data_IF_138886569947
#
_entry.id   IF_138886569947
#
_cell.length_a   1.000
_cell.length_b   1.000
_cell.length_c   1.000
_cell.angle_alpha   90.00
_cell.angle_beta   90.00
_cell.angle_gamma   90.00
#
_symmetry.space_group_name_H-M   'P 1'
#
loop_
_entity.id
_entity.type
_entity.pdbx_description
1 polymer ?
#
# COMPACT_ATOMS: atom_id res chain seq x y z
N UNK A 1 10.90 -7.96 -24.97
CA UNK A 1 9.85 -7.39 -24.25
C UNK A 1 10.02 -7.46 -22.96
N UNK A 2 9.94 -6.39 -21.99
CA UNK A 2 10.39 -6.04 -20.97
C UNK A 2 9.35 -6.72 -20.06
N UNK A 3 9.73 -7.26 -18.68
CA UNK A 3 8.44 -7.47 -17.63
C UNK A 3 9.16 -6.96 -16.58
N UNK A 4 7.88 -5.60 -16.61
CA UNK A 4 7.61 -4.38 -15.69
C UNK A 4 6.71 -4.33 -14.47
N UNK A 5 6.34 -5.84 -14.19
CA UNK A 5 4.74 -5.65 -13.93
C UNK A 5 4.49 -6.16 -12.34
N UNK A 6 5.43 -6.14 -11.47
CA UNK A 6 5.15 -6.81 -10.29
C UNK A 6 5.58 -5.58 -8.77
N UNK A 7 5.62 -4.50 -8.94
CA UNK A 7 5.89 -3.50 -8.10
C UNK A 7 4.42 -2.85 -7.35
N UNK A 8 3.49 -2.40 -8.34
CA UNK A 8 2.23 -1.99 -8.11
C UNK A 8 1.42 -3.18 -7.48
N UNK A 9 1.31 -4.50 -8.05
CA UNK A 9 0.52 -5.56 -7.53
C UNK A 9 0.57 -6.73 -6.30
N UNK A 10 1.98 -5.87 -5.64
CA UNK A 10 2.31 -6.23 -4.30
C UNK A 10 1.25 -6.18 -3.36
N UNK A 11 0.23 -5.24 -3.36
CA UNK A 11 -0.51 -5.32 -2.64
C UNK A 11 -1.42 -6.01 -2.68
N UNK A 12 -1.85 -6.25 -4.18
CA UNK A 12 -2.98 -6.96 -4.54
C UNK A 12 -2.93 -8.85 -4.34
N UNK A 13 -1.43 -8.92 -3.77
CA UNK A 13 -1.94 -9.81 -2.65
C UNK A 13 -2.63 -11.02 -1.80
N UNK A 14 -3.23 -10.03 -1.26
CA UNK A 14 -3.70 -10.20 0.03
C UNK A 14 -5.08 -10.16 0.59
N UNK A 15 -5.76 -11.24 -0.36
CA UNK A 15 -7.44 -11.86 0.00
C UNK A 15 -7.19 -12.98 0.97
N UNK A 16 -7.19 -13.66 1.38
CA UNK A 16 -7.89 -14.37 2.63
C UNK A 16 -7.37 -14.75 4.11
N UNK A 17 -8.25 -14.68 4.54
CA UNK A 17 -7.74 -14.99 6.25
C UNK A 17 -8.93 -15.37 7.05
N UNK A 18 -8.80 -17.09 7.08
CA UNK A 18 -9.51 -17.32 8.58
C UNK A 18 -8.29 -17.78 9.49
N UNK A 19 -9.33 -17.41 10.69
CA UNK A 19 -7.82 -17.25 12.19
C UNK A 19 -7.53 -18.81 12.57
N UNK A 20 -6.33 -19.32 12.77
CA UNK A 20 -6.40 -20.21 13.79
C UNK A 20 -4.80 -19.81 14.41
N UNK A 21 -5.29 -19.53 15.69
CA UNK A 21 -4.25 -19.53 16.42
C UNK A 21 -3.14 -20.35 16.08
N UNK A 22 -2.03 -20.02 16.37
CA UNK A 22 -0.88 -20.72 16.29
C UNK A 22 0.85 -20.03 16.27
N UNK A 23 1.54 -20.55 17.16
CA UNK A 23 2.72 -19.97 17.71
C UNK A 23 3.40 -19.26 16.55
N UNK A 24 4.15 -17.74 16.75
CA UNK A 24 4.71 -17.32 15.92
C UNK A 24 6.13 -18.32 15.38
N UNK A 25 6.43 -18.01 13.89
CA UNK A 25 7.30 -18.41 12.91
C UNK A 25 8.40 -18.07 13.49
N UNK A 26 9.49 -18.49 13.33
CA UNK A 26 10.79 -18.03 13.55
C UNK A 26 11.74 -17.94 11.86
N UNK A 27 12.52 -16.53 12.45
CA UNK A 27 12.83 -16.11 11.15
C UNK A 27 13.27 -17.04 9.65
N UNK A 28 12.95 -17.50 8.51
CA UNK A 28 13.90 -18.22 7.90
C UNK A 28 15.09 -17.19 7.36
N UNK A 29 16.32 -17.80 7.37
CA UNK A 29 17.22 -17.51 7.23
C UNK A 29 17.43 -17.96 5.46
N UNK A 30 17.25 -16.49 4.45
CA UNK A 30 17.71 -17.33 3.10
C UNK A 30 18.58 -17.82 2.52
N UNK A 31 18.16 -19.21 2.02
CA UNK A 31 18.58 -20.07 1.30
C UNK A 31 18.33 -19.44 -0.37
N UNK A 32 19.46 -19.97 -1.27
CA UNK A 32 18.94 -19.49 -2.67
C UNK A 32 17.93 -19.96 -3.48
N UNK A 33 16.72 -19.23 -3.70
CA UNK A 33 15.37 -19.18 -4.10
C UNK A 33 15.62 -20.43 -5.04
N UNK A 34 14.31 -21.64 -4.36
CA UNK A 34 13.77 -22.66 -5.25
C UNK A 34 13.37 -22.37 -6.43
N UNK A 35 13.73 -22.52 -8.02
CA UNK A 35 12.85 -22.52 -9.04
C UNK A 35 11.94 -23.41 -8.79
N UNK A 36 10.35 -21.98 -8.52
CA UNK A 36 9.31 -22.93 -8.50
C UNK A 36 9.04 -23.34 -10.20
N UNK A 37 8.69 -24.90 -10.77
CA UNK A 37 7.72 -25.13 -12.08
C UNK A 37 6.56 -25.14 -11.35
N UNK A 38 5.18 -24.26 -11.89
CA UNK A 38 3.83 -24.74 -11.67
C UNK A 38 3.71 -24.81 -13.11
N UNK A 39 2.95 -25.98 -13.34
CA UNK A 39 1.79 -26.39 -14.28
C UNK A 39 0.85 -25.78 -14.29
N UNK A 40 0.41 -24.47 -15.18
CA UNK A 40 -0.80 -24.03 -15.87
C UNK A 40 -1.91 -24.70 -16.45
N UNK A 41 -3.14 -24.80 -15.77
CA UNK A 41 -4.08 -25.41 -16.84
C UNK A 41 -5.30 -24.63 -17.20
N UNK A 42 -6.00 -25.04 -17.98
CA UNK A 42 -7.14 -23.90 -18.66
C UNK A 42 -8.13 -24.17 -17.10
N UNK A 43 -8.97 -23.20 -16.47
CA UNK A 43 -9.97 -23.33 -15.75
C UNK A 43 -10.67 -24.45 -15.33
N UNK A 44 -10.57 -24.96 -14.28
CA UNK A 44 -11.92 -25.98 -13.89
C UNK A 44 -13.05 -25.63 -13.87
N UNK A 45 -14.16 -26.98 -14.03
CA UNK A 45 -15.64 -26.23 -14.35
C UNK A 45 -16.15 -25.86 -13.04
N UNK A 46 -15.55 -25.95 -12.05
CA UNK A 46 -15.82 -24.99 -10.93
C UNK A 46 -15.47 -23.70 -10.96
N UNK A 47 -13.93 -23.03 -10.86
CA UNK A 47 -13.44 -22.20 -11.17
C UNK A 47 -13.86 -21.44 -12.43
N UNK A 48 -14.33 -21.96 -13.67
CA UNK A 48 -15.11 -21.55 -14.68
C UNK A 48 -16.89 -20.87 -14.31
N UNK A 49 -17.08 -21.52 -13.40
CA UNK A 49 -18.54 -21.26 -13.20
C UNK A 49 -18.20 -20.19 -12.04
N UNK A 50 -16.99 -19.75 -11.53
CA UNK A 50 -17.28 -19.03 -10.18
C UNK A 50 -16.72 -17.52 -11.67
N UNK A 51 -15.97 -17.39 -12.01
CA UNK A 51 -15.47 -16.39 -12.99
C UNK A 51 -16.96 -15.84 -14.04
N UNK A 52 -17.70 -16.56 -14.29
CA UNK A 52 -18.99 -16.24 -14.83
C UNK A 52 -20.07 -15.91 -13.88
N UNK A 53 -19.83 -16.07 -13.22
CA UNK A 53 -20.74 -15.52 -11.72
C UNK A 53 -19.86 -13.73 -11.34
N UNK A 54 -18.98 -14.09 -11.13
CA UNK A 54 -18.07 -12.96 -10.94
C UNK A 54 -17.81 -11.80 -12.02
N UNK A 55 -18.23 -12.18 -13.07
CA UNK A 55 -17.81 -11.24 -14.24
C UNK A 55 -19.20 -10.67 -14.51
N UNK A 56 -20.23 -11.68 -14.24
CA UNK A 56 -21.58 -10.87 -14.20
C UNK A 56 -22.44 -9.77 -13.46
N UNK A 57 -21.57 -10.57 -12.16
CA UNK A 57 -21.57 -9.34 -11.05
C UNK A 57 -21.03 -8.15 -11.01
N UNK A 58 -19.49 -8.43 -11.56
CA UNK A 58 -18.74 -6.88 -12.15
C UNK A 58 -19.30 -6.22 -12.77
N UNK A 59 -20.47 -6.96 -13.83
CA UNK A 59 -20.49 -6.12 -15.51
C UNK A 59 -19.05 -6.39 -16.38
N UNK A 60 -18.20 -7.33 -16.51
CA UNK A 60 -17.29 -6.93 -17.16
C UNK A 60 -17.21 -8.71 -18.18
N UNK A 61 -16.24 -8.21 -19.27
CA UNK A 61 -16.59 -9.55 -19.71
C UNK A 61 -15.36 -10.67 -19.23
N UNK A 62 -15.34 -11.92 -19.47
CA UNK A 62 -15.05 -12.84 -18.72
C UNK A 62 -13.24 -12.69 -19.32
N UNK A 63 -12.12 -13.25 -19.18
CA UNK A 63 -11.18 -13.32 -19.75
C UNK A 63 -10.72 -14.20 -20.38
N UNK A 64 -10.31 -14.36 -21.56
CA UNK A 64 -10.65 -15.83 -22.40
C UNK A 64 -8.90 -16.78 -22.45
N UNK A 65 -8.09 -15.79 -21.92
CA UNK A 65 -6.49 -16.72 -21.89
C UNK A 65 -6.31 -16.85 -20.50
N UNK A 66 -7.03 -16.58 -19.25
CA UNK A 66 -6.98 -17.42 -17.91
C UNK A 66 -6.73 -18.57 -17.73
N UNK A 67 -5.49 -18.75 -17.11
CA UNK A 67 -4.65 -20.22 -16.39
C UNK A 67 -4.95 -20.49 -15.23
N UNK A 68 -4.94 -21.81 -14.65
CA UNK A 68 -5.02 -21.96 -13.41
C UNK A 68 -3.87 -22.63 -12.65
N UNK A 69 -3.26 -22.38 -11.51
CA UNK A 69 -2.53 -23.49 -11.05
C UNK A 69 -2.49 -24.12 -9.50
N UNK A 70 -2.42 -24.89 -8.92
CA UNK A 70 -2.58 -24.66 -7.61
C UNK A 70 -0.79 -24.67 -7.14
N UNK A 71 -1.02 -24.30 -5.84
CA UNK A 71 0.32 -24.33 -5.62
C UNK A 71 0.41 -24.76 -3.91
N UNK A 72 1.41 -25.53 -3.49
CA UNK A 72 1.52 -25.42 -1.96
C UNK A 72 1.54 -24.59 -0.87
N UNK A 73 0.87 -24.55 -0.28
CA UNK A 73 1.41 -23.36 0.91
C UNK A 73 2.64 -23.26 1.13
N UNK A 74 4.11 -23.64 1.60
CA UNK A 74 4.93 -23.91 1.50
C UNK A 74 5.64 -23.13 0.70
N UNK A 75 5.40 -23.32 -0.91
CA UNK A 75 5.75 -22.86 -1.85
C UNK A 75 5.51 -20.98 -2.49
N UNK A 76 4.53 -20.73 -1.65
CA UNK A 76 4.20 -19.65 -1.94
C UNK A 76 4.91 -18.07 -1.37
N UNK A 77 5.95 -18.36 -0.67
CA UNK A 77 7.42 -17.55 -0.69
C UNK A 77 8.20 -17.46 -1.74
N UNK A 78 8.23 -19.05 -2.53
CA UNK A 78 9.13 -18.66 -3.49
C UNK A 78 8.58 -18.19 -4.85
N UNK A 79 7.18 -18.45 -5.13
CA UNK A 79 6.29 -17.75 -5.81
C UNK A 79 6.18 -16.48 -5.92
N UNK A 80 6.24 -15.61 -4.74
CA UNK A 80 6.08 -14.30 -4.62
C UNK A 80 7.88 -13.77 -4.88
N UNK A 81 8.76 -14.62 -4.74
CA UNK A 81 10.08 -14.20 -5.06
C UNK A 81 10.44 -14.52 -6.48
N UNK A 82 10.04 -15.25 -7.39
CA UNK A 82 10.01 -15.13 -8.60
C UNK A 82 9.36 -14.25 -9.10
N UNK A 83 8.10 -13.41 -8.57
CA UNK A 83 7.48 -12.53 -9.30
C UNK A 83 7.44 -11.40 -9.12
N UNK A 84 8.72 -10.90 -8.12
CA UNK A 84 8.99 -9.86 -7.54
C UNK A 84 10.42 -9.36 -8.90
N UNK A 85 10.42 -8.30 -9.62
CA UNK A 85 11.20 -7.79 -10.49
C UNK A 85 12.77 -7.12 -10.02
N UNK A 86 13.42 -6.70 -10.31
CA UNK A 86 14.93 -5.74 -9.51
C UNK A 86 13.94 -4.86 -9.56
N UNK A 87 13.37 -4.20 -10.13
CA UNK A 87 12.71 -2.61 -10.28
C UNK A 87 11.48 -2.12 -8.84
N UNK A 88 11.10 -4.01 -8.40
CA UNK A 88 10.58 -4.44 -6.96
C UNK A 88 11.32 -4.26 -6.13
N UNK A 89 12.22 -4.82 -6.09
CA UNK A 89 13.26 -4.74 -4.74
C UNK A 89 14.13 -3.31 -4.50
N UNK A 90 14.33 -2.71 -5.67
CA UNK A 90 14.65 -1.85 -5.64
C UNK A 90 13.72 -0.11 -5.10
N UNK A 91 12.33 -0.44 -5.37
CA UNK A 91 11.15 0.07 -4.56
C UNK A 91 10.99 -0.09 -2.99
N UNK A 92 11.20 -1.39 -2.33
CA UNK A 92 11.54 -1.71 -1.40
C UNK A 92 12.32 -1.51 -0.36
N UNK A 93 13.53 -1.69 -1.32
CA UNK A 93 14.06 -0.93 -0.73
C UNK A 93 14.40 1.23 -0.13
N UNK A 94 14.24 1.25 -1.50
CA UNK A 94 14.30 3.14 -1.29
C UNK A 94 12.48 2.88 0.09
N UNK A 95 11.83 2.94 0.01
CA UNK A 95 11.02 2.39 0.60
C UNK A 95 10.71 1.95 2.33
N UNK A 96 11.60 0.67 2.50
CA UNK A 96 12.71 0.98 3.68
C UNK A 96 13.07 1.62 4.28
N UNK A 97 14.25 2.64 3.65
CA UNK A 97 14.98 3.70 4.41
C UNK A 97 13.82 4.92 4.45
N UNK A 98 12.97 5.28 3.75
CA UNK A 98 11.94 6.52 3.90
C UNK A 98 11.20 6.01 5.00
N UNK A 99 10.75 4.62 5.49
CA UNK A 99 9.43 4.05 6.61
C UNK A 99 10.58 3.93 7.76
N UNK A 100 11.57 3.65 7.78
CA UNK A 100 12.59 3.56 9.13
C UNK A 100 12.64 5.51 8.80
N UNK A 101 13.07 6.29 8.70
CA UNK A 101 13.03 7.94 8.70
C UNK A 101 11.57 7.97 9.18
N UNK A 102 10.55 7.73 9.28
CA UNK A 102 9.21 8.02 9.94
C UNK A 102 9.39 7.29 10.63
N UNK A 103 10.02 6.53 11.03
CA UNK A 103 9.58 5.16 12.37
C UNK A 103 8.58 4.22 12.09
N UNK A 104 8.25 3.90 10.79
CA UNK A 104 7.17 3.24 10.52
C UNK A 104 7.94 1.61 10.81
N UNK A 105 9.42 1.52 10.52
CA UNK A 105 10.05 -0.03 10.67
C UNK A 105 10.84 0.57 11.44
N UNK A 106 11.65 -0.61 12.55
CA UNK A 106 12.95 0.08 13.24
C UNK A 106 13.86 -0.25 12.85
N UNK A 107 15.23 -0.18 13.35
CA UNK A 107 16.25 -0.23 12.15
C UNK A 107 16.90 -1.23 11.38
N UNK A 108 16.55 -2.46 11.83
CA UNK A 108 16.58 -3.87 11.35
C UNK A 108 15.50 -4.43 10.60
N UNK A 109 14.52 -4.06 10.91
CA UNK A 109 13.46 -4.15 10.12
C UNK A 109 13.34 -3.62 8.36
N UNK A 110 12.74 -5.01 7.71
CA UNK A 110 12.79 -4.63 5.93
C UNK A 110 11.60 -4.52 5.11
N UNK A 111 10.95 -3.60 4.54
CA UNK A 111 9.45 -3.68 4.34
C UNK A 111 9.66 -4.93 3.72
N UNK A 112 10.20 -5.14 2.55
CA UNK A 112 10.00 -6.49 1.40
C UNK A 112 10.09 -8.09 2.45
N UNK A 113 10.54 -7.90 3.59
CA UNK A 113 10.27 -9.03 4.45
C UNK A 113 9.47 -9.08 5.37
N UNK A 114 9.03 -8.24 5.79
CA UNK A 114 7.67 -8.09 6.22
C UNK A 114 6.54 -8.51 5.49
N UNK A 115 6.78 -8.05 4.01
CA UNK A 115 5.61 -8.16 2.91
C UNK A 115 5.48 -9.27 2.45
N UNK A 116 6.81 -10.03 2.58
CA UNK A 116 6.48 -11.68 2.74
C UNK A 116 6.25 -12.78 3.63
N UNK A 117 6.39 -12.14 4.65
CA UNK A 117 5.89 -12.90 5.64
C UNK A 117 4.58 -12.62 5.91
N UNK A 118 3.66 -11.17 5.44
CA UNK A 118 2.48 -11.53 5.52
C UNK A 118 1.81 -12.09 4.34
N UNK A 119 2.82 -11.99 3.26
CA UNK A 119 1.96 -12.41 2.17
C UNK A 119 1.74 -14.49 2.13
N UNK A 120 3.09 -14.49 2.66
CA UNK A 120 3.61 -16.44 2.91
C UNK A 120 2.43 -16.81 3.94
N UNK A 121 1.66 -16.28 5.14
CA UNK A 121 1.08 -16.39 5.94
C UNK A 121 -0.90 -16.60 5.42
N UNK A 122 -0.71 -15.33 4.49
CA UNK A 122 -2.01 -14.83 4.36
C UNK A 122 -2.62 -14.91 2.76
N UNK A 123 -2.08 -15.98 2.09
CA UNK A 123 -2.35 -15.82 0.28
C UNK A 123 -3.16 -17.21 0.48
N UNK A 124 -4.92 -17.65 0.16
CA UNK A 124 -4.95 -18.28 -0.34
C UNK A 124 -5.04 -18.38 -1.55
N UNK A 125 -5.05 -16.89 -2.52
CA UNK A 125 -4.96 -17.40 -3.90
C UNK A 125 -4.59 -16.19 -4.22
N UNK A 126 -3.98 -16.05 -5.84
CA UNK A 126 -3.10 -15.16 -6.54
C UNK A 126 -3.53 -14.79 -8.02
N UNK A 127 -3.80 -13.84 -8.47
CA UNK A 127 -3.74 -13.42 -9.52
C UNK A 127 -2.47 -12.93 -10.13
N UNK A 128 -2.15 -13.41 -10.97
CA UNK A 128 -0.46 -12.78 -11.87
C UNK A 128 -1.03 -12.36 -13.03
N UNK A 129 -1.08 -11.17 -13.60
CA UNK A 129 -1.28 -10.38 -14.81
C UNK A 129 -0.23 -10.94 -15.70
N UNK A 130 0.98 -10.87 -15.35
CA UNK A 130 2.16 -11.21 -16.17
C UNK A 130 1.63 -12.20 -17.13
N UNK A 131 1.59 -13.40 -16.27
CA UNK A 131 1.20 -14.56 -16.90
C UNK A 131 -0.18 -15.05 -17.52
N UNK A 132 -1.22 -14.19 -16.39
CA UNK A 132 -2.49 -14.20 -16.63
C UNK A 132 -2.93 -15.43 -16.22
N UNK A 133 -1.96 -15.97 -14.94
CA UNK A 133 -2.62 -16.93 -14.14
C UNK A 133 -3.49 -16.57 -12.89
N UNK A 134 -3.91 -17.40 -12.48
CA UNK A 134 -4.60 -18.08 -10.78
C UNK A 134 -3.53 -18.41 -10.16
N UNK A 135 -3.15 -18.50 -9.26
CA UNK A 135 -2.50 -19.29 -8.57
C UNK A 135 -3.87 -19.73 -6.91
N UNK A 136 -4.21 -20.88 -7.00
CA UNK A 136 -4.73 -21.47 -5.65
C UNK A 136 -3.71 -22.28 -4.97
N UNK A 137 -3.65 -21.75 -3.56
CA UNK A 137 -2.90 -22.38 -2.57
C UNK A 137 -3.88 -23.30 -1.88
N UNK A 138 -3.14 -24.66 -1.80
CA UNK A 138 -4.07 -25.71 -1.74
C UNK A 138 -3.00 -26.20 0.08
N UNK A 139 -3.72 -26.69 0.70
CA UNK A 139 -2.58 -26.70 2.09
C UNK A 139 -1.82 -28.46 1.87
N UNK A 140 -2.41 -29.09 1.01
CA UNK A 140 -1.75 -30.48 1.08
C UNK A 140 -1.34 -30.71 -0.53
N UNK A 141 -1.58 -29.96 -1.55
CA UNK A 141 -1.45 -30.04 -2.85
C UNK A 141 -2.97 -30.72 -3.47
N UNK A 142 -3.69 -30.95 -2.50
CA UNK A 142 -5.16 -31.36 -2.82
C UNK A 142 -5.69 -30.62 -4.47
N UNK A 143 -5.98 -31.15 -5.28
CA UNK A 143 -6.88 -30.41 -6.41
C UNK A 143 -7.58 -29.03 -6.45
N UNK A 144 -7.28 -28.65 -7.47
CA UNK A 144 -8.58 -27.47 -7.42
C UNK A 144 -9.92 -27.40 -7.34
N UNK A 145 -10.53 -29.07 -7.48
CA UNK A 145 -11.46 -29.52 -7.91
C UNK A 145 -12.70 -29.47 -6.46
N UNK A 146 -12.24 -29.58 -5.54
CA UNK A 146 -12.77 -29.46 -3.73
C UNK A 146 -12.26 -28.24 -3.00
N UNK A 147 -12.60 -27.51 -3.41
CA UNK A 147 -12.31 -25.83 -3.08
C UNK A 147 -13.58 -26.06 -1.73
N UNK A 148 -13.13 -25.40 -0.85
CA UNK A 148 -13.97 -25.28 0.18
C UNK A 148 -14.88 -23.79 0.00
N UNK A 149 -15.79 -23.31 0.87
CA UNK A 149 -16.76 -21.97 0.76
C UNK A 149 -15.63 -21.32 0.59
N UNK A 150 -14.35 -21.05 1.49
CA UNK A 150 -13.87 -19.69 2.05
C UNK A 150 -13.08 -19.80 1.12
N UNK A 151 -12.57 -20.97 -0.21
CA UNK A 151 -11.01 -21.02 -0.86
C UNK A 151 -11.99 -20.31 -2.36
N UNK A 152 -13.44 -20.72 -2.26
CA UNK A 152 -14.20 -20.01 -3.67
C UNK A 152 -14.59 -18.56 -3.13
N UNK A 153 -14.31 -17.99 -1.67
CA UNK A 153 -14.56 -16.56 -1.91
C UNK A 153 -13.10 -15.91 -2.33
N UNK A 154 -12.41 -16.49 -1.96
CA UNK A 154 -10.83 -16.15 -2.18
C UNK A 154 -10.70 -16.28 -3.81
N UNK A 155 -11.27 -17.37 -4.67
CA UNK A 155 -11.28 -17.42 -6.03
C UNK A 155 -12.14 -16.38 -6.58
N UNK A 156 -13.13 -16.13 -6.08
CA UNK A 156 -14.10 -14.80 -6.46
C UNK A 156 -13.07 -13.73 -6.66
N UNK A 157 -12.45 -13.49 -5.62
CA UNK A 157 -11.77 -12.12 -5.08
C UNK A 157 -10.83 -12.57 -6.50
N UNK A 158 -9.62 -12.58 -6.79
CA UNK A 158 -8.70 -13.17 -7.88
C UNK A 158 -9.02 -13.27 -9.02
N UNK A 159 -10.61 -13.52 -9.64
CA UNK A 159 -10.88 -13.96 -10.48
C UNK A 159 -12.11 -12.43 -11.09
N UNK A 160 -11.77 -11.31 -9.79
CA UNK A 160 -12.20 -9.86 -9.84
C UNK A 160 -10.61 -8.97 -11.03
N UNK A 161 -9.86 -10.00 -9.62
CA UNK A 161 -8.68 -8.99 -10.63
C UNK A 161 -8.37 -9.50 -12.12
N UNK A 162 -8.79 -10.70 -12.12
CA UNK A 162 -8.44 -10.98 -13.58
C UNK A 162 -9.27 -10.32 -14.66
N UNK A 163 -10.57 -10.02 -14.15
CA UNK A 163 -11.44 -9.32 -14.78
C UNK A 163 -11.10 -7.98 -15.35
N UNK A 164 -10.61 -7.02 -14.03
CA UNK A 164 -10.09 -6.06 -14.07
C UNK A 164 -8.75 -6.05 -15.03
N UNK A 165 -7.50 -6.36 -14.75
CA UNK A 165 -7.00 -6.77 -15.46
C UNK A 165 -7.10 -6.72 -17.25
N UNK A 166 -7.98 -7.42 -17.16
CA UNK A 166 -8.59 -7.86 -18.95
C UNK A 166 -9.02 -7.06 -19.32
N UNK A 167 -9.51 -5.77 -18.59
CA UNK A 167 -10.59 -4.80 -19.13
C UNK A 167 -9.44 -3.44 -19.07
N UNK A 168 -8.82 -3.56 -18.30
CA UNK A 168 -7.98 -1.94 -17.75
C UNK A 168 -6.71 -1.82 -17.98
N UNK A 169 -6.17 -3.63 -18.19
CA UNK A 169 -4.60 -3.72 -18.11
C UNK A 169 -4.16 -2.81 -16.91
N UNK A 170 -4.27 -3.87 -15.81
CA UNK A 170 -3.56 -3.39 -14.33
C UNK A 170 -2.35 -3.30 -14.40
N UNK A 171 -1.02 -3.71 -14.98
CA UNK A 171 -0.03 -3.60 -14.80
C UNK A 171 0.34 -2.67 -15.66
N UNK A 172 -0.17 -2.15 -16.65
CA UNK A 172 0.18 -0.82 -17.07
C UNK A 172 -0.78 0.32 -16.37
N UNK A 173 -1.44 0.27 -15.86
CA UNK A 173 -2.01 1.31 -14.89
C UNK A 173 -1.22 1.57 -13.85
N UNK A 174 -0.98 0.66 -12.97
CA UNK A 174 0.20 -0.23 -12.03
C UNK A 174 1.48 1.13 -11.93
N UNK A 175 2.14 0.51 -13.49
CA UNK A 175 3.64 1.04 -13.74
C UNK A 175 3.93 2.71 -14.02
N UNK A 176 2.40 2.94 -13.66
CA UNK A 176 2.01 4.56 -14.28
C UNK A 176 1.88 5.57 -12.72
N UNK A 177 1.79 4.66 -11.59
CA UNK A 177 1.51 5.08 -10.17
C UNK A 177 2.90 4.94 -9.60
N UNK A 178 3.43 3.62 -9.84
CA UNK A 178 4.07 3.36 -8.82
C UNK A 178 5.58 3.79 -7.96
N UNK A 179 5.77 4.51 -8.58
CA UNK A 179 6.71 5.57 -8.35
C UNK A 179 6.15 6.71 -7.11
N UNK A 180 5.35 6.77 -6.89
CA UNK A 180 4.02 7.56 -6.57
C UNK A 180 3.68 7.15 -4.95
N UNK A 181 3.92 7.17 -4.07
CA UNK A 181 3.67 6.22 -2.74
C UNK A 181 1.85 6.83 -2.82
N UNK A 182 1.52 7.73 -2.78
CA UNK A 182 0.26 8.29 -2.18
C UNK A 182 -1.21 7.85 -3.88
N UNK A 183 -0.13 7.96 -4.25
CA UNK A 183 -0.82 7.58 -5.92
C UNK A 183 -0.93 5.53 -5.83
N UNK A 184 -0.06 5.58 -5.72
CA UNK A 184 -0.09 3.94 -5.34
C UNK A 184 -0.72 3.29 -4.43
N UNK A 185 -1.08 3.89 -3.42
CA UNK A 185 -1.79 3.00 -1.99
C UNK A 185 -3.56 3.28 -2.58
N UNK A 186 -3.51 4.60 -3.19
CA UNK A 186 -4.92 4.94 -3.57
C UNK A 186 -5.13 4.05 -4.62
N UNK A 187 -4.80 4.17 -5.71
CA UNK A 187 -4.57 2.56 -6.89
C UNK A 187 -4.81 1.37 -6.24
N UNK A 188 -3.94 1.11 -5.71
CA UNK A 188 -4.49 0.06 -4.74
C UNK A 188 -5.81 -0.04 -4.04
N UNK A 189 -5.85 1.17 -3.33
CA UNK A 189 -7.24 1.09 -2.24
C UNK A 189 -8.50 0.74 -3.30
N UNK A 190 -8.22 1.66 -4.76
CA UNK A 190 -9.63 1.16 -5.63
C UNK A 190 -9.58 -0.11 -5.98
N UNK A 191 -8.49 -0.39 -6.64
CA UNK A 191 -8.50 -2.41 -7.35
C UNK A 191 -8.78 -3.62 -6.13
N UNK A 192 -8.12 -2.91 -4.95
CA UNK A 192 -8.91 -4.26 -3.77
C UNK A 192 -10.20 -3.59 -3.58
N UNK A 193 -10.43 -2.63 -3.42
CA UNK A 193 -11.50 -2.13 -2.99
C UNK A 193 -13.36 -2.57 -3.88
N UNK A 194 -12.96 -2.57 -5.05
CA UNK A 194 -13.35 -3.19 -6.17
C UNK A 194 -13.90 -5.02 -5.96
N UNK A 195 -12.49 -5.53 -5.67
CA UNK A 195 -12.23 -6.62 -5.70
C UNK A 195 -13.17 -7.53 -4.48
N UNK A 196 -12.77 -7.07 -3.52
CA UNK A 196 -13.37 -7.25 -2.41
C UNK A 196 -14.98 -7.01 -1.92
N UNK A 197 -15.47 -5.61 -2.69
CA UNK A 197 -16.66 -5.28 -2.21
C UNK A 197 -17.61 -6.63 -3.52
N UNK A 198 -17.05 -7.14 -4.79
CA UNK A 198 -17.46 -7.67 -5.87
C UNK A 198 -17.69 -9.74 -5.42
N UNK A 199 -16.37 -10.04 -4.23
CA UNK A 199 -16.08 -11.06 -3.65
C UNK A 199 -17.57 -11.26 -2.52
N UNK A 200 -18.03 -9.72 -1.62
CA UNK A 200 -18.75 -9.72 -0.68
C UNK A 200 -19.99 -10.00 -1.42
N UNK A 201 -20.58 -9.37 -2.70
CA UNK A 201 -21.52 -9.43 -3.39
C UNK A 201 -21.59 -11.22 -4.12
N UNK A 202 -20.96 -11.61 -4.24
CA UNK A 202 -20.28 -13.08 -4.77
C UNK A 202 -21.19 -13.73 -3.67
N UNK A 203 -20.58 -14.12 -2.46
CA UNK A 203 -20.67 -14.73 -1.42
C UNK A 203 -22.13 -14.52 -0.71
N UNK A 204 -22.59 -13.42 -1.17
CA UNK A 204 -23.91 -13.30 -0.56
C UNK A 204 -25.10 -13.77 -1.67
N UNK A 205 -24.89 -13.91 -2.67
CA UNK A 205 -25.76 -14.24 -3.87
C UNK A 205 -25.39 -16.16 -3.35
N UNK A 206 -24.41 -16.46 -3.50
CA UNK A 206 -23.64 -18.30 -3.25
C UNK A 206 -24.62 -18.44 -1.81
N UNK A 207 -24.78 -17.68 -0.64
CA UNK A 207 -25.15 -18.26 0.37
C UNK A 207 -26.80 -18.25 -0.02
N UNK A 208 -27.04 -17.20 -0.44
CA UNK A 208 -28.99 -17.81 -0.44
C UNK A 208 -29.23 -18.93 -1.27
N UNK A 209 -27.89 -19.16 -1.67
CA UNK A 209 -28.59 -20.56 -2.89
C UNK A 209 -28.19 -21.62 -1.55
N UNK A 210 -28.05 -22.10 -0.47
CA UNK A 210 -27.80 -22.96 0.40
C UNK A 210 -26.64 -23.12 1.18
N UNK A 211 -26.06 -21.81 0.57
CA UNK A 211 -24.36 -22.03 1.36
C UNK A 211 -24.27 -20.90 2.48
N UNK A 212 -23.93 -21.45 4.23
CA UNK A 212 -23.68 -20.96 5.27
C UNK A 212 -22.58 -19.54 5.08
N UNK A 213 -23.12 -18.17 4.61
CA UNK A 213 -22.46 -17.26 4.41
C UNK A 213 -22.00 -16.57 6.07
N UNK A 214 -20.77 -16.03 5.86
CA UNK A 214 -20.50 -14.88 6.78
C UNK A 214 -21.30 -13.83 6.37
N UNK A 215 -22.50 -13.75 7.31
CA UNK A 215 -22.79 -12.15 6.83
C UNK A 215 -22.51 -11.11 6.91
N UNK A 216 -20.80 -11.03 7.48
CA UNK A 216 -20.47 -10.03 7.83
C UNK A 216 -18.46 -9.79 6.82
N UNK A 217 -18.35 -9.39 6.16
CA UNK A 217 -17.17 -9.49 5.36
C UNK A 217 -15.87 -9.65 6.05
N UNK A 218 -15.07 -10.24 5.61
CA UNK A 218 -13.94 -11.01 6.15
C UNK A 218 -13.09 -9.91 6.70
N UNK A 219 -12.73 -10.04 8.04
CA UNK A 219 -11.73 -9.72 8.19
C UNK A 219 -10.55 -8.91 7.49
N UNK A 220 -10.34 -7.50 7.65
CA UNK A 220 -8.80 -7.06 7.01
C UNK A 220 -7.83 -7.85 7.46
N UNK A 221 -6.79 -8.28 6.73
CA UNK A 221 -5.55 -8.71 6.97
C UNK A 221 -4.67 -8.82 8.42
N UNK A 222 -4.53 -9.72 9.23
CA UNK A 222 -3.46 -9.06 10.61
C UNK A 222 -2.27 -9.28 10.16
N UNK A 223 -1.38 -8.74 10.58
CA UNK A 223 -0.06 -9.09 10.49
C UNK A 223 0.57 -9.65 11.98
N UNK A 224 0.74 -10.38 12.61
CA UNK A 224 1.16 -9.82 14.27
C UNK A 224 3.02 -9.56 14.03
N UNK A 225 3.48 -9.12 14.72
CA UNK A 225 5.01 -8.49 14.97
C UNK A 225 5.12 -7.69 14.49
N UNK A 226 4.32 -6.60 13.25
CA UNK A 226 4.80 -5.71 12.75
C UNK A 226 4.53 -3.87 13.22
N UNK A 227 4.78 -2.77 13.26
CA UNK A 227 4.80 -2.00 13.58
C UNK A 227 3.14 -1.02 13.55
N UNK A 228 2.25 -0.54 13.88
CA UNK A 228 0.76 -0.84 13.89
C UNK A 228 0.61 0.58 12.75
N UNK A 229 2.01 1.16 12.16
CA UNK A 229 1.37 2.00 11.13
C UNK A 229 1.24 1.05 9.75
N UNK A 230 2.65 -0.24 10.04
CA UNK A 230 2.32 -0.96 8.49
C UNK A 230 1.67 -1.66 8.62
N UNK A 231 0.54 -2.13 9.83
CA UNK A 231 -0.57 -2.73 9.78
C UNK A 231 -1.68 -2.11 9.09
N UNK A 232 -1.63 -0.81 9.79
CA UNK A 232 -2.65 0.45 9.29
C UNK A 232 -2.46 0.23 7.55
N UNK A 233 -1.16 0.42 6.94
CA UNK A 233 -0.99 0.59 5.63
C UNK A 233 -1.77 -0.56 4.89
N UNK A 234 -1.37 -1.63 5.41
CA UNK A 234 -1.54 -3.12 4.95
C UNK A 234 -2.85 -3.21 4.79
N UNK A 235 -3.75 -2.70 5.69
CA UNK A 235 -5.22 -2.48 5.95
C UNK A 235 -5.64 -1.59 5.40
N UNK A 236 -5.36 -0.84 4.69
CA UNK A 236 -6.01 1.00 4.13
C UNK A 236 -6.63 0.19 2.92
N UNK A 237 -6.19 -0.39 1.61
CA UNK A 237 -6.97 -1.17 0.81
C UNK A 237 -8.56 -2.02 1.34
N UNK A 238 -8.02 -2.15 2.04
CA UNK A 238 -9.05 -3.50 2.25
C UNK A 238 -10.78 -3.09 3.36
N UNK A 239 -9.75 -1.73 3.87
CA UNK A 239 -10.71 -1.23 4.53
C UNK A 239 -11.51 0.37 4.23
N UNK A 240 -10.31 2.18 4.34
CA UNK A 240 -11.01 2.64 3.35
C UNK A 240 -11.35 2.33 2.50
N UNK A 241 -10.55 1.39 1.19
CA UNK A 241 -10.88 1.07 0.14
C UNK A 241 -12.16 0.42 -0.41
N UNK A 242 -12.55 -0.57 0.34
CA UNK A 242 -13.91 -1.11 0.15
C UNK A 242 -14.82 0.10 0.40
N UNK A 243 -14.71 0.95 1.69
CA UNK A 243 -15.68 1.48 2.04
C UNK A 243 -15.93 2.80 1.07
N UNK A 244 -14.90 3.56 0.42
CA UNK A 244 -14.63 4.11 -0.65
C UNK A 244 -15.51 3.69 -2.18
N UNK A 245 -15.14 2.64 -2.37
CA UNK A 245 -15.13 1.90 -3.60
C UNK A 245 -16.88 1.16 -3.84
N UNK A 246 -17.20 0.66 -2.21
CA UNK A 246 -18.78 0.33 -2.21
C UNK A 246 -20.05 1.84 -2.89
N UNK A 247 -19.42 2.69 -1.76
CA UNK A 247 -19.93 4.18 -2.06
C UNK A 247 -20.07 4.42 -3.26
N UNK A 248 -18.80 4.36 -4.35
CA UNK A 248 -19.22 4.82 -5.90
C UNK A 248 -20.23 3.98 -6.66
N UNK A 249 -19.75 2.95 -6.34
CA UNK A 249 -20.76 1.71 -7.10
C UNK A 249 -22.37 1.67 -6.47
N UNK A 250 -22.55 2.35 -5.65
CA UNK A 250 -23.77 2.78 -4.57
C UNK A 250 -24.77 3.63 -5.50
N UNK A 251 -23.60 4.83 -5.65
CA UNK A 251 -23.85 6.01 -6.43
C UNK A 251 -24.33 5.95 -7.92
N UNK A 252 -23.11 5.45 -8.67
CA UNK A 252 -23.27 5.72 -9.87
C UNK A 252 -22.76 3.89 -10.66
N UNK A 253 -23.02 3.07 -9.97
CA UNK A 253 -22.82 1.40 -10.53
C UNK A 253 -21.66 0.82 -10.68
N UNK A 254 -21.18 -0.38 -11.65
CA UNK A 254 -19.84 -0.47 -11.86
C UNK A 254 -19.51 0.61 -12.76
N UNK A 255 -19.93 1.24 -13.76
CA UNK A 255 -19.79 2.25 -14.32
C UNK A 255 -19.09 3.18 -13.62
N UNK A 256 -19.35 3.63 -12.87
CA UNK A 256 -18.53 4.91 -12.20
C UNK A 256 -17.13 4.17 -11.21
N UNK A 257 -17.12 2.72 -11.11
CA UNK A 257 -15.64 2.36 -10.81
C UNK A 257 -14.91 1.83 -12.10
N UNK A 258 -15.08 1.40 -13.00
CA UNK A 258 -14.55 1.43 -14.33
C UNK A 258 -13.86 3.04 -14.86
N UNK A 259 -15.06 4.25 -14.52
CA UNK A 259 -14.22 4.99 -15.07
C UNK A 259 -12.86 5.95 -14.03
N UNK A 260 -13.02 4.92 -12.96
CA UNK A 260 -11.99 5.57 -11.73
C UNK A 260 -10.63 4.34 -12.15
N UNK A 261 -10.96 3.22 -13.18
CA UNK A 261 -10.21 2.42 -13.62
C UNK A 261 -9.28 3.23 -14.63
N UNK A 262 -9.87 3.72 -15.53
CA UNK A 262 -9.57 4.39 -16.24
C UNK A 262 -8.35 5.71 -16.36
N UNK A 263 -9.04 5.80 -15.09
CA UNK A 263 -8.30 7.46 -14.39
C UNK A 263 -7.86 7.35 -13.09
N UNK A 264 -6.80 6.85 -12.79
CA UNK A 264 -6.97 6.17 -11.07
C UNK A 264 -6.98 7.25 -10.51
N UNK A 265 -6.64 7.14 -8.96
CA UNK A 265 -7.07 8.14 -8.33
C UNK A 265 -5.79 9.12 -8.06
N UNK A 266 -5.69 10.52 -7.89
CA UNK A 266 -4.53 11.59 -7.46
C UNK A 266 -3.47 10.87 -6.20
N UNK A 267 -4.63 10.37 -5.29
CA UNK A 267 -3.87 10.18 -4.12
C UNK A 267 -4.50 9.71 -3.18
N UNK A 268 -4.47 9.48 -2.03
CA UNK A 268 -5.15 8.75 -0.72
C UNK A 268 -6.41 9.79 -0.37
N UNK A 269 -6.15 11.04 -0.65
CA UNK A 269 -7.21 12.10 -0.29
C UNK A 269 -8.53 12.00 -1.35
N UNK A 270 -8.25 11.40 -1.77
CA UNK A 270 -9.52 11.25 -2.89
C UNK A 270 -10.36 9.76 -2.43
N UNK A 271 -9.38 8.66 -1.76
CA UNK A 271 -10.17 7.54 -1.05
C UNK A 271 -10.58 8.03 0.36
N UNK A 272 -10.12 8.97 1.61
CA UNK A 272 -10.62 9.29 2.50
C UNK A 272 -11.44 10.50 2.19
N UNK A 273 -11.72 11.46 1.57
CA UNK A 273 -12.86 12.46 1.14
C UNK A 273 -12.98 12.31 -0.26
N UNK A 274 -14.39 11.48 -0.52
CA UNK A 274 -14.97 11.53 -1.71
C UNK A 274 -15.38 12.22 -2.34
N UNK A 275 -16.31 13.07 -1.15
CA UNK A 275 -17.28 14.40 -1.45
C UNK A 275 -16.46 15.35 -1.92
N UNK A 276 -14.65 15.19 -1.68
CA UNK A 276 -14.14 16.52 -2.09
C UNK A 276 -13.45 16.25 -3.64
N UNK A 277 -13.33 15.33 -3.91
CA UNK A 277 -13.36 14.46 -5.01
C UNK A 277 -13.98 14.90 -6.35
N UNK A 278 -15.33 14.57 -5.65
CA UNK A 278 -16.47 14.87 -6.51
C UNK A 278 -17.00 16.27 -6.88
N UNK A 279 -15.89 17.23 -6.26
CA UNK A 279 -16.39 18.62 -6.09
C UNK A 279 -15.16 18.73 -7.22
N UNK A 280 -14.24 18.44 -7.59
CA UNK A 280 -12.96 18.44 -8.87
C UNK A 280 -11.67 18.55 -7.71
N UNK A 281 -11.69 18.55 -6.55
CA UNK A 281 -9.79 18.84 -5.58
C UNK A 281 -9.45 17.46 -6.33
N UNK A 282 -8.04 18.14 -6.74
CA UNK A 282 -7.09 17.46 -6.48
C UNK A 282 -5.82 18.21 -6.03
N UNK A 283 -4.99 17.08 -5.34
CA UNK A 283 -3.53 17.31 -5.18
C UNK A 283 -3.01 18.72 -5.82
N UNK A 284 -2.08 19.62 -4.92
CA UNK A 284 -1.77 20.72 -5.66
C UNK A 284 0.06 20.46 -5.85
N UNK A 285 0.82 20.73 -6.96
CA UNK A 285 1.91 20.59 -7.25
C UNK A 285 2.67 21.19 -6.32
N UNK A 286 3.62 20.50 -5.54
CA UNK A 286 4.67 21.14 -4.69
C UNK A 286 5.84 21.24 -5.27
N UNK A 287 6.55 22.12 -5.02
CA UNK A 287 8.42 21.85 -5.65
C UNK A 287 9.22 21.88 -4.20
N UNK A 288 10.15 21.15 -4.02
CA UNK A 288 10.94 20.96 -3.72
C UNK A 288 12.52 21.43 -4.04
N UNK A 289 12.96 21.93 -4.18
CA UNK A 289 14.71 21.92 -4.79
C UNK A 289 15.50 20.73 -4.37
N UNK A 290 16.31 20.57 -5.04
CA UNK A 290 17.57 19.19 -4.93
C UNK A 290 18.36 19.74 -3.89
N UNK A 291 18.81 19.13 -3.24
CA UNK A 291 19.69 19.41 -1.70
C UNK A 291 21.40 18.73 -1.92
N UNK A 292 21.27 18.06 -3.09
CA UNK A 292 22.31 16.91 -2.93
C UNK A 292 24.07 18.08 -3.29
N UNK A 293 24.02 19.29 -3.56
CA UNK A 293 24.62 20.19 -3.75
C UNK A 293 24.53 21.41 -2.21
N UNK A 294 23.97 21.03 -1.54
CA UNK A 294 23.91 21.82 -0.20
C UNK A 294 24.61 20.90 0.53
N UNK A 295 24.28 19.66 0.45
CA UNK A 295 24.68 18.63 1.71
C UNK A 295 25.96 18.41 1.46
N UNK A 296 26.62 18.27 0.45
CA UNK A 296 27.66 17.90 0.22
C UNK A 296 28.35 16.81 -0.62
N UNK A 297 29.55 16.54 -0.52
CA UNK A 297 30.17 15.41 -1.35
C UNK A 297 29.39 13.82 -0.19
N UNK A 298 29.28 13.24 -1.41
CA UNK A 298 28.65 11.37 -1.17
C UNK A 298 27.16 12.03 -1.13
N UNK A 299 26.33 12.51 -0.32
CA UNK A 299 24.66 12.15 -0.50
C UNK A 299 24.69 12.29 -2.02
N UNK A 300 23.27 11.40 -2.29
CA UNK A 300 22.83 11.39 -3.73
C UNK A 300 20.92 11.81 -3.59
N UNK A 301 20.29 11.80 -4.07
CA UNK A 301 19.20 11.10 -4.00
C UNK A 301 18.83 9.84 -4.45
N UNK A 302 18.09 9.17 -3.48
CA UNK A 302 17.32 7.63 -3.47
C UNK A 302 15.85 7.39 -4.40
N UNK A 303 15.09 8.56 -3.52
CA UNK A 303 13.62 8.68 -4.02
C UNK A 303 13.17 9.80 -3.89
N UNK A 304 12.17 10.05 -4.75
CA UNK A 304 10.82 11.29 -4.27
C UNK A 304 9.78 11.16 -4.55
N UNK A 305 8.76 11.91 -4.32
CA UNK A 305 7.30 11.42 -4.44
C UNK A 305 6.40 11.87 -3.81
N UNK A 306 5.37 11.49 -3.53
CA UNK A 306 4.20 12.63 -2.64
C UNK A 306 3.77 11.34 -1.10
N UNK A 307 3.90 12.22 -0.29
CA UNK A 307 3.82 11.05 1.13
C UNK A 307 2.11 11.03 0.87
N UNK A 308 1.20 12.10 0.56
CA UNK A 308 -0.11 12.14 0.84
C UNK A 308 -0.83 12.34 2.45
N UNK A 309 -1.70 12.22 2.43
CA UNK A 309 -2.55 12.72 3.56
C UNK A 309 -2.66 11.35 4.85
N UNK A 310 -2.94 10.36 3.87
CA UNK A 310 -2.92 9.15 4.63
C UNK A 310 -1.77 8.53 4.96
N UNK A 311 -0.40 8.67 4.60
CA UNK A 311 0.75 8.44 5.27
C UNK A 311 1.14 9.56 6.36
N UNK A 312 0.88 10.88 6.09
CA UNK A 312 0.83 11.87 7.11
C UNK A 312 0.06 11.60 8.44
N UNK A 313 -1.23 11.30 8.28
CA UNK A 313 -2.40 10.67 9.31
C UNK A 313 -1.39 9.65 9.84
N UNK A 314 -1.56 8.42 9.12
CA UNK A 314 -0.53 7.23 9.78
C UNK A 314 0.73 7.78 11.07
N UNK A 315 1.49 8.37 10.38
CA UNK A 315 2.62 9.15 11.02
C UNK A 315 2.41 9.38 12.24
N UNK A 316 1.42 10.67 12.52
CA UNK A 316 0.99 11.38 13.65
C UNK A 316 0.51 10.08 14.95
N UNK A 317 -0.16 9.25 13.92
CA UNK A 317 -1.35 8.06 14.92
C UNK A 317 -0.28 6.86 15.35
N UNK A 318 1.26 7.26 15.29
CA UNK A 318 2.04 6.17 16.00
C UNK A 318 2.27 6.98 17.31
N UNK A 319 1.99 8.11 17.72
CA UNK A 319 2.23 8.67 19.67
C UNK A 319 1.24 9.81 19.90
N UNK A 320 0.20 9.79 19.22
CA UNK A 320 -1.38 10.88 19.43
C UNK A 320 -2.17 10.12 19.06
N UNK A 321 -3.60 10.83 19.76
CA UNK A 321 -4.79 10.03 19.30
C UNK A 321 -4.72 10.00 18.27
N UNK A 322 -5.52 8.90 17.61
CA UNK A 322 -6.36 8.81 15.91
C UNK A 322 -7.05 10.03 15.40
N UNK A 323 -8.07 10.43 16.43
CA UNK A 323 -8.60 11.76 15.92
C UNK A 323 -7.99 12.74 15.96
N UNK A 324 -7.35 12.84 16.50
CA UNK A 324 -5.90 14.20 16.37
C UNK A 324 -5.34 14.58 15.58
N UNK A 325 -4.87 12.85 15.24
CA UNK A 325 -4.05 12.71 13.71
C UNK A 325 -5.14 13.10 12.33
N UNK A 326 -6.56 12.58 12.52
CA UNK A 326 -7.34 12.86 11.66
C UNK A 326 -6.99 14.06 11.06
N UNK A 327 -7.64 14.98 12.06
CA UNK A 327 -7.97 16.33 12.15
C UNK A 327 -6.77 17.18 11.64
N UNK A 328 -5.62 16.93 12.33
CA UNK A 328 -4.31 17.18 11.69
C UNK A 328 -3.95 17.33 10.26
N UNK A 329 -3.69 16.10 9.74
CA UNK A 329 -3.60 15.57 8.19
C UNK A 329 -5.14 16.08 7.47
N UNK A 330 -6.28 16.40 7.76
CA UNK A 330 -7.57 16.47 6.72
C UNK A 330 -7.13 17.80 5.76
N UNK A 331 -6.41 18.95 6.65
CA UNK A 331 -5.86 20.28 5.91
C UNK A 331 -4.87 19.76 4.28
N UNK A 332 -4.18 18.23 4.58
CA UNK A 332 -2.98 18.51 3.38
C UNK A 332 -3.90 18.56 2.19
N UNK A 333 -3.18 19.48 1.24
CA UNK A 333 -3.67 20.04 -0.11
C UNK A 333 -2.42 18.98 -0.85
N UNK A 334 -1.48 19.10 -0.62
CA UNK A 334 -0.21 18.52 -1.59
C UNK A 334 1.56 18.84 -0.99
N UNK A 335 2.02 17.92 -1.57
CA UNK A 335 3.19 17.34 -0.86
C UNK A 335 4.43 16.85 -2.07
N UNK A 336 5.64 17.50 -1.64
CA UNK A 336 6.74 16.74 -2.58
C UNK A 336 7.49 16.62 -0.88
N UNK A 337 8.23 15.19 -1.10
CA UNK A 337 9.44 14.77 -0.46
C UNK A 337 9.96 14.08 -1.90
N UNK A 338 11.52 14.07 -0.95
CA UNK A 338 13.11 13.44 -1.31
C UNK A 338 14.02 12.96 -0.39
N UNK A 339 14.19 11.72 -0.97
CA UNK A 339 15.13 10.47 0.25
C UNK A 339 16.51 11.36 0.43
N UNK A 340 17.20 11.30 0.62
CA UNK A 340 19.09 11.69 -0.17
C UNK A 340 19.66 10.41 1.24
N UNK A 341 21.06 9.99 0.41
CA UNK A 341 21.74 9.11 1.44
C UNK A 341 22.77 9.33 1.13
N UNK A 342 23.81 9.21 2.06
CA UNK A 342 24.93 8.94 2.11
C UNK A 342 25.66 7.53 2.54
N UNK A 343 27.12 7.21 2.60
CA UNK A 343 27.59 6.16 3.04
C UNK A 343 27.19 5.09 4.49
N UNK A 344 26.82 6.42 5.17
CA UNK A 344 26.32 6.18 6.77
C UNK A 344 24.93 6.91 7.08
N UNK A 345 24.36 7.38 6.21
CA UNK A 345 23.68 8.55 7.16
C UNK A 345 22.31 8.79 6.11
N UNK A 346 20.70 8.67 6.30
CA UNK A 346 19.98 9.26 5.25
C UNK A 346 18.99 10.55 5.87
N UNK A 347 18.27 11.05 4.81
CA UNK A 347 17.40 11.81 5.13
C UNK A 347 16.46 11.66 4.49
N UNK A 348 14.94 12.13 5.20
CA UNK A 348 13.81 12.34 3.99
C UNK A 348 13.38 14.29 4.39
N UNK A 349 13.35 14.89 3.26
CA UNK A 349 13.22 16.50 3.52
C UNK A 349 11.25 16.41 2.70
N UNK A 350 10.69 16.65 3.39
CA UNK A 350 9.36 16.87 2.55
C UNK A 350 9.03 18.34 2.70
N UNK A 351 8.05 18.93 1.83
CA UNK A 351 7.24 20.32 1.54
C UNK A 351 6.26 19.75 1.64
N UNK A 352 5.54 20.31 2.81
CA UNK A 352 3.82 19.79 2.76
C UNK A 352 2.96 21.07 2.67
N UNK A 353 1.75 20.77 1.74
CA UNK A 353 1.45 21.86 1.72
C UNK A 353 0.03 21.81 2.37
N UNK A 354 -0.76 22.90 2.66
CA UNK A 354 -1.88 22.70 3.61
C UNK A 354 -3.08 23.66 2.82
N UNK A 355 -4.45 23.75 3.40
CA UNK A 355 -5.41 24.75 2.59
C UNK A 355 -5.68 26.08 2.84
N UNK A 356 -4.98 26.16 4.34
CA UNK A 356 -4.70 26.98 5.21
C UNK A 356 -3.71 27.32 6.17
N UNK A 357 -3.06 28.55 6.56
CA UNK A 357 -2.32 28.75 7.54
C UNK A 357 -2.64 27.90 8.66
N UNK A 358 -4.15 28.28 9.14
CA UNK A 358 -4.22 27.10 10.75
C UNK A 358 -4.40 25.66 10.33
N UNK A 359 -4.55 25.23 8.95
CA UNK A 359 -4.54 23.44 8.88
C UNK A 359 -3.01 23.62 8.78
N UNK A 360 -2.06 24.34 8.78
CA UNK A 360 -0.72 24.02 8.67
C UNK A 360 -0.18 24.08 10.73
N UNK A 361 -0.55 25.01 10.46
CA UNK A 361 -0.63 25.30 12.58
C UNK A 361 -0.87 23.97 12.86
N UNK A 362 -2.12 23.34 12.92
CA UNK A 362 -2.80 22.63 13.03
C UNK A 362 -1.89 21.31 13.27
N UNK A 363 -1.11 20.85 12.02
CA UNK A 363 -0.18 19.76 11.58
C UNK A 363 0.89 20.07 12.29
N UNK A 364 1.29 21.17 12.56
CA UNK A 364 2.89 21.14 13.01
C UNK A 364 2.80 21.16 14.02
N UNK A 365 1.34 21.88 15.31
CA UNK A 365 1.11 21.20 16.63
C UNK A 365 1.18 19.80 16.56
N UNK A 366 0.24 18.99 15.82
CA UNK A 366 0.77 18.03 16.28
C UNK A 366 1.54 17.50 15.87
N UNK A 367 2.78 18.16 14.87
CA UNK A 367 4.04 17.19 14.94
C UNK A 367 5.02 17.21 16.16
N UNK A 368 4.71 18.35 16.74
CA UNK A 368 4.94 18.86 18.41
C UNK A 368 4.77 17.93 19.29
N UNK A 369 3.55 17.91 19.34
CA UNK A 369 2.95 16.86 20.53
C UNK A 369 3.83 15.22 20.52
N UNK A 370 3.69 14.72 18.83
CA UNK A 370 4.09 13.38 18.42
C UNK A 370 5.84 13.62 18.51
N UNK A 371 6.28 14.53 18.26
CA UNK A 371 8.03 14.82 19.16
C UNK A 371 7.93 15.06 20.81
N UNK A 372 7.59 15.42 21.45
CA UNK A 372 7.44 15.06 22.52
C UNK A 372 6.83 13.72 23.19
N UNK A 373 6.01 13.09 22.89
CA UNK A 373 5.58 11.83 23.01
C UNK A 373 6.83 10.71 22.76
N UNK A 374 7.88 11.29 21.74
CA UNK A 374 8.83 10.19 21.03
C UNK A 374 10.34 10.42 22.05
N UNK A 375 9.67 11.13 23.12
CA UNK A 375 11.35 11.90 23.95
C UNK A 375 12.13 12.47 23.30
N UNK A 376 11.31 13.78 22.28
CA UNK A 376 11.86 14.50 21.77
C UNK A 376 13.33 15.96 22.94
N UNK A 377 14.10 15.68 22.53
CA UNK A 377 14.94 17.01 23.06
C UNK A 377 15.34 18.38 21.85
N UNK A 378 14.95 18.86 21.81
CA UNK A 378 15.56 20.08 21.17
C UNK A 378 16.87 20.73 20.99
N UNK A 379 17.87 20.78 20.16
CA UNK A 379 18.92 21.29 20.51
C UNK A 379 19.29 22.66 19.28
N UNK A 380 18.32 23.44 19.23
CA UNK A 380 17.84 24.70 18.36
C UNK A 380 17.93 24.85 17.19
N UNK A 381 18.79 23.19 15.97
CA UNK A 381 18.53 23.15 14.88
C UNK A 381 18.09 22.39 14.63
N UNK A 382 17.76 21.08 15.27
CA UNK A 382 16.71 20.33 15.07
C UNK A 382 16.46 19.26 16.76
N UNK A 383 15.13 18.76 16.89
CA UNK A 383 14.68 17.58 17.75
C UNK A 383 15.59 16.52 17.46
N UNK A 384 15.92 16.16 18.14
CA UNK A 384 16.58 14.56 18.66
C UNK A 384 15.43 13.69 19.34
N UNK A 385 15.34 12.68 18.76
CA UNK A 385 14.06 11.87 19.50
C UNK A 385 15.10 10.95 20.55
N UNK A 386 14.05 9.91 21.37
CA UNK A 386 14.60 9.02 21.90
C UNK A 386 15.49 7.94 21.35
N UNK A 387 15.10 7.61 20.42
CA UNK A 387 15.97 6.43 19.47
C UNK A 387 16.93 7.05 18.53
N UNK A 388 17.47 8.58 18.62
CA UNK A 388 18.42 9.13 18.29
C UNK A 388 18.34 9.63 16.55
N UNK A 389 17.30 9.01 16.23
CA UNK A 389 16.25 9.88 14.97
C UNK A 389 16.61 11.42 15.24
N UNK A 390 16.63 12.37 14.20
CA UNK A 390 16.55 13.38 14.04
C UNK A 390 15.37 14.00 13.38
N UNK A 391 14.55 15.04 13.89
CA UNK A 391 13.03 16.18 13.11
C UNK A 391 13.55 17.38 12.77
N UNK A 392 13.33 17.98 12.65
CA UNK A 392 13.92 19.42 11.58
C UNK A 392 12.20 20.20 11.26
N UNK A 393 11.75 20.98 11.71
CA UNK A 393 10.46 21.94 10.77
C UNK A 393 10.66 23.19 10.78
N UNK A 394 9.94 23.95 9.82
CA UNK A 394 10.04 25.16 9.71
C UNK A 394 8.38 25.80 8.53
N UNK A 395 8.30 26.79 8.86
CA UNK A 395 6.82 27.11 8.25
C UNK A 395 7.14 27.93 7.02
N UNK A 396 6.72 27.88 5.69
CA UNK A 396 7.37 28.54 4.69
C UNK A 396 6.25 28.75 3.74
N UNK A 397 6.10 30.15 3.29
CA UNK A 397 5.62 30.61 2.93
C UNK A 397 4.13 31.02 3.91
N UNK A 398 2.83 31.31 3.04
CA UNK A 398 1.54 31.02 4.09
C UNK A 398 1.02 30.16 4.36
N UNK A 399 1.17 28.78 3.67
CA UNK A 399 0.25 27.49 4.27
C UNK A 399 1.54 26.04 4.33
N UNK A 400 2.42 26.31 3.63
CA UNK A 400 3.47 25.47 3.13
C UNK A 400 4.38 25.47 4.83
N UNK A 401 4.52 23.98 5.17
CA UNK A 401 5.40 23.26 6.41
C UNK A 401 6.31 22.94 5.65
N UNK A 402 7.92 22.84 6.04
CA UNK A 402 9.03 22.35 5.78
C UNK A 402 9.04 20.78 6.74
N UNK A 403 9.91 19.97 6.58
CA UNK A 403 9.96 19.00 7.39
C UNK A 403 10.81 18.09 7.25
N UNK A 404 12.21 17.98 8.22
CA UNK A 404 13.03 16.80 7.63
C UNK A 404 13.49 15.97 8.53
N UNK A 405 13.37 14.39 8.20
CA UNK A 405 13.89 13.60 9.17
C UNK A 405 14.90 13.11 8.44
N UNK A 406 15.65 12.85 10.01
CA UNK A 406 16.88 12.53 9.86
C UNK A 406 17.62 11.22 10.40
N UNK A 407 17.99 10.24 10.15
CA UNK A 407 19.15 8.93 10.77
C UNK A 407 19.57 9.79 12.30
N UNK A 408 20.49 9.10 12.83
CA UNK A 408 21.11 9.60 13.99
C UNK A 408 21.96 10.89 13.94
N UNK A 409 22.60 10.85 13.08
CA UNK A 409 23.37 11.63 12.83
C UNK A 409 23.71 12.63 11.64
N UNK A 410 22.53 12.68 10.60
CA UNK A 410 22.28 13.25 9.67
C UNK A 410 21.99 14.91 9.86
N UNK A 411 22.72 15.54 9.02
CA UNK A 411 22.89 16.90 9.11
C UNK A 411 21.12 17.63 8.48
N UNK A 412 19.98 17.34 9.66
CA UNK A 412 19.05 17.49 9.40
C UNK A 412 18.40 18.75 9.72
N UNK A 413 19.11 20.02 10.61
CA UNK A 413 19.08 21.00 10.69
C UNK A 413 19.81 22.10 9.50
N UNK A 414 20.77 21.44 9.16
CA UNK A 414 21.51 21.62 8.10
C UNK A 414 20.38 21.87 6.88
N UNK A 415 19.99 20.51 6.71
CA UNK A 415 19.33 20.49 5.18
C UNK A 415 17.71 21.09 5.14
N UNK A 416 17.46 21.72 6.66
CA UNK A 416 16.07 22.59 6.57
C UNK A 416 16.50 24.10 6.54
N UNK A 417 18.02 24.84 7.01
CA UNK A 417 18.57 25.85 6.61
C UNK A 417 18.68 26.38 5.11
N UNK A 418 19.03 25.19 4.66
CA UNK A 418 19.06 25.06 3.12
C UNK A 418 17.72 25.09 1.90
N UNK A 419 16.70 24.72 2.99
CA UNK A 419 15.50 25.28 2.13
C UNK A 419 14.68 26.21 2.77
N UNK A 420 15.25 26.63 4.20
CA UNK A 420 14.54 27.78 4.69
C UNK A 420 14.86 29.41 3.86
N UNK A 421 16.71 28.84 3.55
CA UNK A 421 17.36 30.46 2.96
C UNK A 421 16.57 30.44 1.15
N UNK A 422 16.22 30.03 0.56
CA UNK A 422 15.88 29.79 -0.86
C UNK A 422 14.20 30.81 -0.71
#
# INVERSE_FOLDING_TARGET
>A
MRRWWLAALVPVLLAAFSACGGDAPSQPSGAPGKTLTVTAVPPSPVIAEILRQVANLRGLPAPTTLKVAAVARGDVPALLDQALTESDRQWFGRTTTLYRLLGFLRPDEDYLSIYRAFAGTAVIGLYEPATKTLYVVTGDGSGIEDLSAEEKETVAHELTHALQDAAFDLGQLSSRVQDNLDQNLAFTALVEGDAVTNEQLWARRSSAAGGGALLFGRPAPFVSGVSAAIERELRFPYTAGVEWVSGVRAAGGTAAVDALLRDPPAGTSVVLHPELAAKGRRPEAVVLPPLEQGLGPGWRRESEGTLGEFVLRNFLQQSIRALDAVNAAAGWSGDHYAVYSSSTESLAVARLRFGSTAERDRFASSLGDWLSANGGKDSGEATTLGDGRQVAQVAAGSADLIVVFGSKHAPAGRALALLAGG
#
